data_IF_789942419356
#
_entry.id   IF_789942419356
#
_cell.length_a   1.000
_cell.length_b   1.000
_cell.length_c   1.000
_cell.angle_alpha   90.00
_cell.angle_beta   90.00
_cell.angle_gamma   90.00
#
_symmetry.space_group_name_H-M   'P 1'
#
loop_
_entity.id
_entity.type
_entity.pdbx_description
1 polymer ?
#
# COMPACT_ATOMS: atom_id res chain seq x y z
N UNK A 1 1.43 -0.32 8.14
CA UNK A 1 0.77 -0.02 9.22
C UNK A 1 0.79 -0.98 10.31
N UNK A 2 0.41 -0.48 11.66
CA UNK A 2 0.15 -1.39 13.02
C UNK A 2 -0.93 -1.66 13.61
N UNK A 3 -0.86 -2.03 14.80
CA UNK A 3 -2.50 -2.47 15.28
C UNK A 3 -2.44 -1.06 16.07
N UNK A 4 -4.05 -0.64 16.01
CA UNK A 4 -4.22 0.39 16.79
C UNK A 4 -3.81 1.04 17.84
N UNK A 5 -3.17 2.28 18.47
CA UNK A 5 -2.30 2.44 19.46
C UNK A 5 -0.63 2.02 19.60
N UNK A 6 -0.57 1.66 18.19
CA UNK A 6 1.00 1.35 18.07
C UNK A 6 1.60 1.03 19.08
N UNK A 7 1.25 -0.46 19.67
CA UNK A 7 2.31 -0.90 20.98
C UNK A 7 3.72 -1.09 20.77
N UNK A 8 4.03 -1.04 19.07
CA UNK A 8 5.27 -1.93 18.66
C UNK A 8 6.47 -0.21 19.36
N UNK A 9 5.53 0.82 18.79
CA UNK A 9 6.34 1.93 18.55
C UNK A 9 6.70 2.81 17.20
N UNK A 10 6.15 2.11 16.63
CA UNK A 10 6.86 1.96 15.28
C UNK A 10 6.76 3.15 14.61
N UNK A 11 7.73 4.83 14.10
CA UNK A 11 7.40 5.58 13.63
C UNK A 11 8.14 5.22 12.08
N UNK A 12 8.87 4.77 11.90
CA UNK A 12 9.86 4.33 10.34
C UNK A 12 10.08 3.14 10.05
N UNK A 13 11.47 3.28 9.03
CA UNK A 13 11.71 2.14 8.40
C UNK A 13 12.85 1.63 9.82
N UNK A 14 13.45 2.80 10.72
CA UNK A 14 14.60 2.34 11.55
C UNK A 14 13.96 1.57 12.59
N UNK A 15 12.87 1.46 12.72
CA UNK A 15 12.13 0.69 13.87
C UNK A 15 12.04 -0.93 13.64
N UNK A 16 11.83 -1.12 12.24
CA UNK A 16 11.53 -2.42 11.85
C UNK A 16 12.63 -3.54 12.05
N UNK A 17 13.49 -2.82 12.58
CA UNK A 17 14.82 -4.21 12.65
C UNK A 17 14.33 -4.88 14.43
N UNK A 18 13.66 -3.65 15.05
CA UNK A 18 13.18 -3.90 16.18
C UNK A 18 12.13 -4.97 16.43
N UNK A 19 11.38 -5.24 15.17
CA UNK A 19 10.35 -6.10 15.82
C UNK A 19 10.36 -7.80 15.63
N UNK A 20 9.68 -8.15 16.52
CA UNK A 20 9.54 -9.48 16.67
C UNK A 20 9.15 -10.59 15.05
N UNK A 21 7.91 -9.75 14.69
CA UNK A 21 7.17 -10.10 13.33
C UNK A 21 6.90 -8.96 12.38
N UNK A 22 6.95 -9.21 11.24
CA UNK A 22 6.45 -7.96 10.09
C UNK A 22 5.43 -9.09 9.01
N UNK A 23 4.59 -8.50 8.71
CA UNK A 23 3.28 -8.97 7.56
C UNK A 23 3.89 -7.87 6.27
N UNK A 24 3.80 -9.21 5.58
CA UNK A 24 3.26 -7.94 4.02
C UNK A 24 2.69 -9.31 2.93
N UNK A 25 2.14 -9.09 1.40
CA UNK A 25 1.91 -10.10 0.52
C UNK A 25 3.30 -10.92 0.36
N UNK A 26 3.23 -12.66 -0.86
CA UNK A 26 3.78 -12.84 -1.03
C UNK A 26 4.50 -11.99 -2.30
N UNK A 27 5.84 -11.57 -2.16
CA UNK A 27 6.34 -10.94 -2.88
C UNK A 27 6.08 -11.74 -5.02
N UNK A 28 5.93 -12.89 -4.68
CA UNK A 28 5.97 -13.36 -5.95
C UNK A 28 4.51 -13.42 -6.72
N UNK A 29 3.73 -13.06 -6.37
CA UNK A 29 2.24 -13.39 -6.95
C UNK A 29 1.64 -12.01 -5.93
N UNK A 30 1.89 -11.54 -5.38
CA UNK A 30 1.49 -10.33 -4.56
C UNK A 30 1.81 -8.84 -4.89
N UNK A 31 0.79 -7.55 -5.69
CA UNK A 31 2.01 -5.93 -5.64
C UNK A 31 2.46 -5.65 -4.86
N UNK A 32 1.45 -5.76 -3.48
CA UNK A 32 2.16 -5.14 -2.52
C UNK A 32 2.99 -5.79 -1.81
N UNK A 33 3.34 -7.13 -1.67
CA UNK A 33 4.18 -8.03 -1.90
C UNK A 33 5.66 -7.19 -2.47
N UNK A 34 5.50 -7.17 -2.94
CA UNK A 34 6.70 -6.74 -4.80
C UNK A 34 7.00 -6.24 -4.38
N UNK A 35 6.20 -4.76 -4.09
CA UNK A 35 6.90 -3.45 -3.25
C UNK A 35 7.06 -3.17 -2.19
N UNK A 36 6.75 -3.98 -1.15
CA UNK A 36 7.23 -4.06 -0.04
C UNK A 36 9.10 -4.82 -0.33
N UNK A 37 9.10 -5.53 -1.26
CA UNK A 37 10.36 -6.05 -1.20
C UNK A 37 11.74 -5.77 -1.90
N UNK A 38 10.69 -4.53 -2.85
CA UNK A 38 11.45 -3.29 -3.28
C UNK A 38 11.73 -2.14 -2.70
N UNK A 39 10.91 -2.16 -1.43
CA UNK A 39 11.50 -1.03 -0.80
C UNK A 39 12.39 -1.28 0.41
N UNK A 40 12.09 -2.56 0.87
CA UNK A 40 13.08 -2.74 2.07
C UNK A 40 14.25 -2.82 1.31
N UNK A 41 14.12 -4.01 0.09
CA UNK A 41 15.87 -4.02 -0.54
C UNK A 41 16.39 -2.45 -0.66
N UNK A 42 15.83 -1.46 -1.52
CA UNK A 42 16.56 0.24 -1.40
C UNK A 42 16.66 0.45 -0.26
N UNK A 43 16.46 -0.02 0.89
CA UNK A 43 17.03 0.38 2.47
C UNK A 43 18.05 -0.63 3.09
N UNK A 44 18.47 -1.90 1.91
CA UNK A 44 19.34 -2.62 2.76
C UNK A 44 18.79 -3.32 3.73
N UNK A 45 17.14 -3.50 4.05
CA UNK A 45 16.51 -4.37 5.27
C UNK A 45 15.66 -5.47 4.80
N UNK A 46 15.77 -6.04 3.58
CA UNK A 46 15.31 -6.87 3.14
C UNK A 46 15.91 -8.30 3.55
N UNK A 47 17.33 -8.67 3.89
CA UNK A 47 17.42 -9.66 4.22
C UNK A 47 17.93 -10.02 5.35
N UNK A 48 17.76 -8.75 6.27
CA UNK A 48 17.45 -9.01 7.53
C UNK A 48 16.17 -8.98 8.14
N UNK A 49 15.72 -8.49 7.74
CA UNK A 49 14.21 -9.11 7.59
C UNK A 49 13.05 -9.86 7.24
N UNK A 50 13.90 -10.79 5.92
CA UNK A 50 13.44 -12.06 5.98
C UNK A 50 13.08 -13.28 6.65
N UNK A 51 13.58 -13.32 7.26
CA UNK A 51 13.32 -14.24 8.71
C UNK A 51 12.29 -13.80 9.56
N UNK A 52 11.50 -12.22 9.72
CA UNK A 52 10.79 -11.88 10.35
C UNK A 52 9.48 -11.99 9.67
N UNK A 53 9.45 -11.89 8.58
CA UNK A 53 8.72 -11.96 7.22
C UNK A 53 7.35 -13.06 7.37
N UNK A 54 5.90 -12.71 7.92
CA UNK A 54 4.71 -13.27 7.54
C UNK A 54 4.26 -12.85 6.60
N UNK A 55 4.22 -14.14 5.17
CA UNK A 55 3.54 -13.91 4.25
C UNK A 55 2.35 -14.23 4.25
N UNK A 56 1.07 -12.69 3.65
CA UNK A 56 0.24 -13.22 3.57
C UNK A 56 -0.83 -13.35 1.98
N UNK A 57 -1.40 -13.75 1.57
CA UNK A 57 -2.03 -13.83 0.02
C UNK A 57 -2.59 -12.66 -0.31
N UNK A 58 -3.10 -11.69 0.30
CA UNK A 58 -3.87 -10.59 -0.03
C UNK A 58 -3.57 -10.16 0.58
N UNK A 59 -3.86 -8.11 0.62
CA UNK A 59 -3.74 -7.22 1.91
C UNK A 59 -4.72 -7.31 2.55
N UNK A 60 -6.30 -7.99 2.72
CA UNK A 60 -6.58 -8.04 3.55
C UNK A 60 -6.52 -9.04 4.79
N UNK A 61 -5.73 -10.34 4.27
CA UNK A 61 -5.02 -11.10 4.93
C UNK A 61 -4.14 -9.94 5.75
N UNK A 62 -2.93 -9.42 5.15
CA UNK A 62 -2.22 -8.61 5.71
C UNK A 62 -2.74 -8.11 7.08
N UNK A 63 -3.67 -7.33 6.66
CA UNK A 63 -4.64 -6.56 7.35
C UNK A 63 -5.15 -6.96 9.11
N UNK A 64 -6.00 -8.49 8.60
CA UNK A 64 -6.17 -8.92 9.85
C UNK A 64 -5.27 -9.67 10.44
N UNK A 65 -4.43 -9.94 10.09
CA UNK A 65 -2.99 -10.28 10.84
C UNK A 65 -2.69 -9.01 12.11
N UNK A 66 -2.27 -8.20 11.63
CA UNK A 66 -2.00 -6.66 12.00
C UNK A 66 -3.09 -6.41 13.06
N UNK A 67 -4.31 -6.39 12.60
CA UNK A 67 -5.46 -5.81 13.40
C UNK A 67 -5.60 -7.21 14.70
N UNK A 68 -5.41 -8.00 14.95
CA UNK A 68 -5.35 -9.51 15.68
C UNK A 68 -3.78 -9.27 16.64
N UNK A 69 -3.11 -8.46 16.38
CA UNK A 69 -1.63 -8.40 17.06
C UNK A 69 -1.25 -9.45 16.96
N UNK A 70 -1.43 -10.28 15.94
CA UNK A 70 -0.12 -11.68 15.27
C UNK A 70 0.88 -11.07 15.11
N UNK A 71 1.20 -9.99 15.00
CA UNK A 71 2.33 -9.19 14.08
C UNK A 71 2.22 -7.76 14.29
N UNK A 72 3.69 -7.29 14.47
CA UNK A 72 3.79 -5.83 15.29
C UNK A 72 3.78 -5.18 14.47
N UNK A 73 3.84 -5.30 13.04
CA UNK A 73 3.39 -4.56 11.67
C UNK A 73 3.24 -4.87 10.72
N UNK A 74 2.55 -4.29 9.33
CA UNK A 74 2.31 -4.65 8.05
C UNK A 74 2.64 -3.87 6.82
N UNK A 75 3.25 -4.55 5.91
CA UNK A 75 3.03 -3.09 4.49
C UNK A 75 2.57 -3.35 3.67
N UNK A 76 1.55 -2.73 3.26
CA UNK A 76 0.54 -2.56 2.50
C UNK A 76 0.18 -1.41 1.31
N UNK A 77 -0.55 -1.45 0.39
CA UNK A 77 -0.98 0.15 0.29
C UNK A 77 -1.68 0.79 1.27
N UNK A 78 -1.63 2.45 1.09
CA UNK A 78 -2.59 3.00 1.70
C UNK A 78 -3.72 3.08 1.84
N UNK A 79 -4.53 2.97 0.52
CA UNK A 79 -5.48 2.64 0.53
C UNK A 79 -6.15 1.52 1.21
N UNK A 80 -5.58 0.49 1.51
CA UNK A 80 -6.17 -0.51 2.20
C UNK A 80 -6.29 -0.70 3.71
N UNK A 81 -5.60 0.36 4.31
CA UNK A 81 -5.36 0.67 5.95
C UNK A 81 -6.10 1.67 6.03
N UNK A 82 -6.22 2.61 4.75
CA UNK A 82 -7.58 3.41 4.86
C UNK A 82 -8.94 3.33 5.65
N UNK A 83 -9.57 4.19 6.60
CA UNK A 83 -10.82 3.54 7.09
C UNK A 83 -10.72 2.57 7.87
N UNK A 84 -9.94 1.82 8.67
CA UNK A 84 -9.92 0.59 9.54
C UNK A 84 -9.40 1.34 10.19
N UNK A 85 -10.27 0.93 11.40
CA UNK A 85 -10.12 1.63 12.99
C UNK A 85 -9.38 0.44 13.61
N UNK A 86 -8.91 -0.34 13.43
CA UNK A 86 -8.33 -1.66 14.14
C UNK A 86 -7.00 -1.87 13.73
N UNK A 87 -6.52 -0.62 12.59
CA UNK A 87 -5.25 -0.26 12.47
C UNK A 87 -4.50 1.34 12.47
N UNK A 88 -3.40 1.60 12.50
CA UNK A 88 -3.35 2.60 12.19
C UNK A 88 -2.05 3.11 10.92
N UNK A 89 -2.03 3.93 10.38
CA UNK A 89 -0.88 3.97 9.79
C UNK A 89 0.32 4.91 10.20
N UNK A 90 0.78 3.95 10.33
CA UNK A 90 2.67 4.29 11.55
C UNK A 90 3.85 5.46 10.21
N UNK A 91 3.58 4.98 8.74
CA UNK A 91 4.63 5.26 8.28
C UNK A 91 3.89 5.06 6.82
N UNK A 92 4.06 6.49 5.90
CA UNK A 92 4.03 5.95 4.25
C UNK A 92 5.25 6.21 3.66
N UNK A 93 6.01 5.25 3.20
CA UNK A 93 7.22 5.73 2.12
C UNK A 93 6.91 6.66 1.15
N UNK A 94 7.66 7.44 1.33
CA UNK A 94 7.60 8.57 0.10
C UNK A 94 8.22 7.66 -1.27
N UNK A 95 7.97 8.26 -2.47
CA UNK A 95 7.72 7.74 -3.78
C UNK A 95 9.22 7.72 -4.20
N UNK A 96 9.78 8.57 -3.34
CA UNK A 96 11.76 8.85 -3.68
C UNK A 96 12.68 7.01 -3.00
N UNK A 97 11.74 6.50 -2.45
CA UNK A 97 12.33 5.30 -2.03
C UNK A 97 11.68 4.09 -2.47
N UNK A 98 11.18 4.49 -3.81
CA UNK A 98 10.67 3.35 -4.75
C UNK A 98 11.36 3.58 -5.67
N UNK A 99 11.67 2.06 -6.43
CA UNK A 99 12.24 2.13 -7.88
C UNK A 99 11.49 2.72 -8.64
N UNK A 100 10.12 2.41 -9.11
CA UNK A 100 8.88 2.77 -9.98
C UNK A 100 7.93 3.54 -9.01
N UNK A 101 7.47 3.99 -9.68
CA UNK A 101 5.75 4.46 -8.53
C UNK A 101 4.43 3.35 -8.88
N UNK A 102 3.68 3.16 -7.91
CA UNK A 102 2.36 2.55 -7.98
C UNK A 102 1.54 3.11 -9.03
N UNK A 103 1.25 2.47 -9.54
CA UNK A 103 -0.11 3.29 -11.05
C UNK A 103 -1.34 2.29 -11.05
N UNK A 104 -2.55 2.95 -10.57
CA UNK A 104 -3.88 2.84 -10.93
C UNK A 104 -4.22 3.53 -12.28
N UNK A 105 -4.20 2.58 -13.52
CA UNK A 105 -4.76 3.04 -14.71
C UNK A 105 -6.12 2.62 -14.85
N UNK A 106 -6.55 2.94 -15.69
CA UNK A 106 -8.07 3.34 -16.16
C UNK A 106 -7.89 3.41 -17.37
N UNK A 107 -8.40 2.63 -18.19
CA UNK A 107 -9.16 2.78 -19.77
C UNK A 107 -10.44 2.48 -20.30
N UNK A 108 -10.90 2.78 -21.53
CA UNK A 108 -12.47 2.45 -21.71
C UNK A 108 -11.86 1.33 -22.57
N UNK A 109 -13.06 0.43 -22.66
CA UNK A 109 -12.64 -1.20 -23.34
C UNK A 109 -12.59 -0.68 -24.75
N UNK A 110 -11.72 -1.71 -25.26
CA UNK A 110 -12.24 -1.67 -26.91
C UNK A 110 -13.59 -1.61 -27.55
N UNK A 111 -14.00 -2.81 -26.65
CA UNK A 111 -15.57 -3.56 -27.05
C UNK A 111 -16.81 -2.54 -26.47
N UNK A 112 -16.76 -1.32 -25.97
CA UNK A 112 -17.63 -0.59 -24.88
C UNK A 112 -18.74 -0.23 -26.35
N UNK A 113 -20.10 -0.29 -26.18
CA UNK A 113 -20.82 -0.11 -26.83
C UNK A 113 -21.46 1.41 -26.45
N UNK A 114 -21.12 1.59 -25.21
CA UNK A 114 -20.68 3.35 -25.07
C UNK A 114 -19.70 3.86 -24.75
N UNK A 115 -18.97 4.52 -25.26
CA UNK A 115 -17.71 5.26 -25.58
C UNK A 115 -18.28 6.27 -24.91
N UNK A 116 -19.41 6.90 -25.16
CA UNK A 116 -19.65 8.45 -24.48
C UNK A 116 -19.63 8.55 -22.77
N UNK A 117 -20.69 7.77 -22.15
CA UNK A 117 -20.33 7.21 -20.74
C UNK A 117 -18.81 6.82 -20.45
N UNK A 118 -17.98 6.00 -20.76
CA UNK A 118 -17.03 5.63 -20.45
C UNK A 118 -15.98 6.67 -20.75
N UNK A 119 -15.89 7.37 -21.28
CA UNK A 119 -14.62 8.51 -21.57
C UNK A 119 -15.70 9.66 -20.07
N UNK A 120 -16.49 10.00 -20.53
CA UNK A 120 -17.34 11.03 -19.45
C UNK A 120 -16.99 10.36 -17.85
N UNK A 121 -16.84 9.01 -17.24
CA UNK A 121 -16.41 8.49 -16.19
C UNK A 121 -15.19 8.91 -15.83
N UNK A 122 -14.22 8.54 -17.15
CA UNK A 122 -12.34 8.86 -17.14
C UNK A 122 -12.31 10.43 -16.36
N UNK A 123 -13.07 11.11 -17.46
CA UNK A 123 -12.90 12.77 -17.05
C UNK A 123 -13.22 12.74 -15.49
N UNK A 124 -14.45 12.56 -15.29
CA UNK A 124 -14.77 12.40 -13.62
C UNK A 124 -14.06 12.18 -13.17
N UNK A 125 -13.15 11.03 -13.13
CA UNK A 125 -12.13 10.29 -12.08
C UNK A 125 -10.99 11.22 -12.20
N UNK A 126 -10.51 12.22 -13.12
CA UNK A 126 -9.58 13.22 -13.62
C UNK A 126 -10.03 14.27 -13.25
N UNK A 127 -11.01 14.75 -12.48
CA UNK A 127 -11.44 15.89 -12.43
C UNK A 127 -11.20 16.40 -10.96
N UNK A 128 -10.94 17.70 -10.52
CA UNK A 128 -10.83 17.78 -9.02
C UNK A 128 -11.64 16.90 -7.91
N UNK A 129 -12.88 17.00 -8.54
CA UNK A 129 -14.30 16.25 -7.57
C UNK A 129 -13.49 14.60 -7.20
N UNK A 130 -13.56 14.09 -8.19
CA UNK A 130 -12.39 12.35 -8.51
C UNK A 130 -11.38 12.41 -7.68
N UNK A 131 -10.30 13.37 -8.05
CA UNK A 131 -9.02 13.24 -7.34
C UNK A 131 -9.20 13.82 -5.72
N UNK A 132 -9.82 14.74 -5.21
CA UNK A 132 -10.34 14.72 -4.15
C UNK A 132 -11.54 13.87 -3.31
N UNK A 133 -11.79 12.89 -3.95
CA UNK A 133 -12.35 11.87 -3.76
C UNK A 133 -11.72 10.52 -3.32
N UNK A 134 -10.75 10.34 -4.39
CA UNK A 134 -9.16 9.30 -4.19
C UNK A 134 -8.28 9.75 -2.93
N UNK A 135 -7.93 11.24 -2.82
CA UNK A 135 -7.11 11.59 -2.13
C UNK A 135 -7.52 11.48 -0.39
N UNK A 136 -8.88 11.57 -0.46
CA UNK A 136 -9.97 10.95 0.73
C UNK A 136 -9.00 9.35 1.46
N UNK A 137 -9.14 8.43 0.46
CA UNK A 137 -8.48 6.94 0.23
C UNK A 137 -7.62 6.82 0.26
N UNK A 138 -6.69 7.83 0.28
CA UNK A 138 -5.02 7.35 0.83
C UNK A 138 -4.18 7.30 -1.08
N UNK A 139 -4.86 7.85 -2.00
CA UNK A 139 -4.90 8.19 -3.34
C UNK A 139 -3.91 9.41 -3.67
N UNK A 140 -2.75 9.21 -4.38
CA UNK A 140 -2.12 10.40 -4.59
C UNK A 140 -2.44 10.81 -6.14
N UNK A 141 -2.27 12.17 -6.46
CA UNK A 141 -2.45 12.29 -8.08
C UNK A 141 -1.05 11.97 -8.59
N UNK A 142 -1.08 11.87 -9.82
CA UNK A 142 -0.06 11.62 -10.70
C UNK A 142 0.71 12.84 -11.21
N UNK A 143 1.91 13.10 -10.68
CA UNK A 143 2.39 14.56 -10.66
C UNK A 143 3.45 14.28 -11.94
N UNK A 144 3.90 13.34 -12.35
CA UNK A 144 4.63 13.25 -13.68
C UNK A 144 4.02 12.57 -14.69
N UNK A 145 3.78 13.45 -16.02
CA UNK A 145 3.31 13.53 -17.33
C UNK A 145 4.25 12.15 -17.96
N UNK A 146 4.61 11.17 -17.71
CA UNK A 146 5.38 10.00 -18.28
C UNK A 146 4.06 8.70 -17.71
#
# INVERSE_FOLDING_TARGET
MVPAGNPAGVSGPQDLAGLDRLTTGNPETAPHGTKAKEWLTNLGLWDSLAPKLVFAENAAQTLDYVSRGEVDAGLVFASEATSQSSVEIAYTAPASELTSPIRYVMAPTVSTSDSSTASAFVAYVLSADGQATLAKWGFVPVTDTK
#
